data_IF_314971448214
#
_entry.id   IF_314971448214
#
_cell.length_a   1.000
_cell.length_b   1.000
_cell.length_c   1.000
_cell.angle_alpha   90.00
_cell.angle_beta   90.00
_cell.angle_gamma   90.00
#
_symmetry.space_group_name_H-M   'P 1'
#
loop_
_entity.id
_entity.type
_entity.pdbx_description
1 polymer ?
#
# COMPACT_ATOMS: atom_id res chain seq x y z
N UNK A 1 -32.16 -3.77 0.39
CA UNK A 1 -31.66 -3.28 -0.72
C UNK A 1 -29.67 -2.91 -0.49
N UNK A 2 -28.82 -3.73 -0.28
CA UNK A 2 -27.51 -2.41 -0.23
C UNK A 2 -27.44 -1.91 -1.29
N UNK A 3 -27.02 -0.85 -0.38
CA UNK A 3 -26.70 1.07 -0.84
C UNK A 3 -25.19 0.52 -1.78
N UNK A 4 -25.46 1.65 -2.61
CA UNK A 4 -23.78 1.64 -3.53
C UNK A 4 -23.25 2.40 -2.79
N UNK A 5 -22.27 2.07 -2.62
CA UNK A 5 -21.02 3.33 -1.94
C UNK A 5 -20.54 4.19 -2.99
N UNK A 6 -20.79 5.06 -3.10
CA UNK A 6 -19.90 6.06 -4.29
C UNK A 6 -18.45 6.23 -4.06
N UNK A 7 -18.05 7.00 -2.74
CA UNK A 7 -16.73 6.85 -2.71
C UNK A 7 -16.33 5.60 -2.13
N UNK A 8 -15.56 4.72 -2.80
CA UNK A 8 -14.86 3.62 -2.46
C UNK A 8 -13.74 2.70 -3.19
N UNK A 9 -12.75 2.59 -2.75
CA UNK A 9 -11.28 2.17 -3.16
C UNK A 9 -11.52 0.91 -2.56
N UNK A 10 -11.13 -0.21 -2.87
CA UNK A 10 -10.48 -1.51 -2.52
C UNK A 10 -8.68 -1.73 -2.93
N UNK A 11 -8.26 -1.98 -1.86
CA UNK A 11 -6.37 -1.55 -2.28
C UNK A 11 -6.50 -3.54 -1.82
N UNK A 12 -5.63 -3.77 -2.76
CA UNK A 12 -5.48 -5.26 -2.37
C UNK A 12 -3.76 -5.44 -2.28
N UNK A 13 -2.91 -5.71 -1.31
CA UNK A 13 -1.67 -5.52 -0.85
C UNK A 13 -1.20 -7.46 -1.71
N UNK A 14 0.02 -7.00 -1.64
CA UNK A 14 1.16 -8.65 -1.96
C UNK A 14 2.57 -8.54 -1.69
N UNK A 15 3.03 -9.11 -1.29
CA UNK A 15 4.50 -8.86 -0.58
C UNK A 15 5.16 -10.18 -1.39
N UNK A 16 6.70 -9.50 -1.56
CA UNK A 16 7.63 -10.57 -1.29
C UNK A 16 8.84 -10.33 -0.91
N UNK A 17 9.36 -11.02 -0.18
CA UNK A 17 10.85 -11.12 0.25
C UNK A 17 11.77 -11.21 -0.92
N UNK A 18 13.01 -10.43 -0.35
CA UNK A 18 13.92 -9.87 -1.43
C UNK A 18 15.50 -10.60 -0.62
N UNK A 19 15.91 -11.71 -0.81
CA UNK A 19 16.68 -12.42 -0.54
C UNK A 19 18.02 -11.34 -0.76
N UNK A 20 17.77 -11.34 -1.64
CA UNK A 20 19.34 -11.12 -2.87
C UNK A 20 19.61 -9.64 -2.62
N UNK A 21 19.01 -8.58 -1.86
CA UNK A 21 18.64 -7.89 -1.40
C UNK A 21 19.35 -7.03 0.22
N UNK A 22 18.66 -8.34 0.84
CA UNK A 22 18.71 -8.39 2.18
C UNK A 22 20.43 -8.75 2.67
N UNK A 23 20.64 -8.46 3.88
CA UNK A 23 21.57 -8.98 4.73
C UNK A 23 21.11 -9.18 5.88
N UNK A 24 20.80 -9.93 6.72
CA UNK A 24 20.12 -10.37 7.49
C UNK A 24 21.61 -10.04 9.10
N UNK A 25 22.78 -10.12 8.43
CA UNK A 25 24.29 -9.61 9.76
C UNK A 25 24.03 -8.03 9.47
N UNK A 26 23.63 -7.44 8.76
CA UNK A 26 23.47 -5.83 8.90
C UNK A 26 22.22 -5.50 9.46
N UNK A 27 21.30 -6.35 9.77
CA UNK A 27 19.33 -5.71 10.00
C UNK A 27 19.15 -5.33 8.91
N UNK A 28 19.55 -5.84 7.16
CA UNK A 28 18.88 -4.97 6.31
C UNK A 28 17.66 -6.79 5.65
N UNK A 29 16.60 -6.42 5.94
CA UNK A 29 15.64 -6.74 5.25
C UNK A 29 14.36 -6.21 4.36
N UNK A 30 14.60 -6.99 2.99
CA UNK A 30 14.61 -5.60 1.37
C UNK A 30 12.87 -6.62 1.36
N UNK A 31 11.70 -5.79 1.12
CA UNK A 31 10.59 -6.19 0.47
C UNK A 31 10.26 -5.51 -0.78
N UNK A 32 9.90 -6.36 -1.57
CA UNK A 32 9.02 -5.69 -2.79
C UNK A 32 7.62 -5.98 -2.25
N UNK A 33 6.74 -4.98 -3.11
CA UNK A 33 4.99 -5.25 -2.43
C UNK A 33 4.62 -4.68 -3.73
N UNK A 34 3.54 -5.36 -3.99
CA UNK A 34 2.62 -4.91 -5.35
C UNK A 34 1.58 -4.25 -4.55
N UNK A 35 0.37 -3.43 -5.23
CA UNK A 35 -0.56 -3.01 -4.69
C UNK A 35 -1.57 -2.70 -5.96
N UNK A 36 -2.68 -3.57 -5.89
CA UNK A 36 -3.68 -3.51 -6.76
C UNK A 36 -4.57 -2.46 -6.32
N UNK A 37 -5.06 -1.39 -6.71
CA UNK A 37 -6.18 -0.06 -6.49
C UNK A 37 -7.26 -0.13 -7.22
N UNK A 38 -8.36 -0.62 -6.94
CA UNK A 38 -9.39 -0.69 -7.80
C UNK A 38 -10.68 0.48 -6.86
N UNK A 39 -10.96 0.59 -7.88
CA UNK A 39 -12.44 1.62 -7.36
C UNK A 39 -13.72 0.31 -7.36
N UNK A 40 -14.53 0.75 -6.81
CA UNK A 40 -15.50 -0.04 -6.20
C UNK A 40 -16.90 0.89 -5.74
N UNK A 41 -16.47 2.20 -6.14
CA UNK A 41 -17.75 2.97 -5.94
C UNK A 41 -18.28 3.08 -7.01
N UNK A 42 -18.94 4.22 -7.49
CA UNK A 42 -19.62 4.34 -8.15
C UNK A 42 -19.61 5.77 -9.16
N UNK A 43 -18.46 6.89 -8.33
CA UNK A 43 -17.81 7.88 -8.47
C UNK A 43 -16.34 7.72 -9.14
N UNK A 44 -16.14 8.79 -10.18
CA UNK A 44 -14.64 8.03 -10.92
C UNK A 44 -13.61 9.29 -9.95
N UNK A 45 -12.78 8.82 -9.64
CA UNK A 45 -11.83 9.32 -8.41
C UNK A 45 -10.38 9.29 -8.90
N UNK A 46 -9.97 10.57 -8.45
CA UNK A 46 -8.24 10.41 -8.83
C UNK A 46 -7.19 10.32 -7.57
N UNK A 47 -6.38 9.24 -7.36
CA UNK A 47 -5.17 9.36 -6.32
C UNK A 47 -4.51 10.29 -6.71
N UNK A 48 -4.50 11.09 -5.62
CA UNK A 48 -3.50 12.44 -5.32
C UNK A 48 -2.37 12.30 -4.60
N UNK A 49 -2.07 11.49 -3.36
CA UNK A 49 -1.26 11.38 -2.59
C UNK A 49 -0.99 9.88 -1.63
N UNK A 50 0.02 9.43 -0.87
CA UNK A 50 0.12 8.33 -0.15
C UNK A 50 0.70 8.70 1.04
N UNK A 51 -0.01 7.95 2.19
CA UNK A 51 0.51 7.96 3.46
C UNK A 51 0.86 6.38 3.65
N UNK A 52 1.87 6.18 4.16
CA UNK A 52 2.74 4.65 4.57
C UNK A 52 3.11 4.49 6.36
N UNK A 53 2.61 4.03 7.13
CA UNK A 53 3.21 3.10 8.18
C UNK A 53 3.68 2.40 8.31
N UNK A 54 5.23 2.30 8.73
CA UNK A 54 5.99 0.76 8.34
C UNK A 54 6.44 1.03 10.01
N UNK A 55 6.58 -0.19 10.22
CA UNK A 55 6.50 -0.82 11.75
C UNK A 55 7.41 -1.70 11.76
N UNK A 56 8.60 -1.85 12.50
CA UNK A 56 9.43 -3.24 12.43
C UNK A 56 8.97 -3.67 13.59
N UNK A 57 9.54 -5.05 14.14
CA UNK A 57 9.22 -6.26 15.35
C UNK A 57 9.65 -5.25 16.93
N UNK A 58 10.27 -4.59 16.40
CA UNK A 58 10.83 -3.43 17.59
C UNK A 58 10.18 -2.22 18.04
N UNK A 59 8.85 -2.22 17.33
CA UNK A 59 8.02 -0.76 17.31
C UNK A 59 8.64 0.13 16.65
N UNK A 60 10.00 0.25 16.21
CA UNK A 60 10.12 1.39 15.61
C UNK A 60 8.87 1.83 14.00
N UNK A 61 8.91 2.83 14.04
CA UNK A 61 7.90 3.64 13.17
C UNK A 61 8.49 4.34 11.97
N UNK A 62 8.00 4.22 11.03
CA UNK A 62 8.72 4.95 10.02
C UNK A 62 7.56 5.43 9.25
N UNK A 63 7.31 6.53 8.90
CA UNK A 63 6.18 7.30 8.31
C UNK A 63 6.89 7.59 6.80
N UNK A 64 5.87 7.59 5.36
CA UNK A 64 6.37 8.30 4.34
C UNK A 64 5.06 9.04 3.89
N UNK A 65 5.19 9.83 3.48
CA UNK A 65 4.06 10.85 2.81
C UNK A 65 5.03 11.17 1.22
N UNK A 66 3.89 10.77 0.23
CA UNK A 66 4.31 11.64 -0.91
C UNK A 66 3.21 11.80 -1.75
N UNK A 67 3.40 12.48 -3.20
CA UNK A 67 2.64 12.77 -3.95
C UNK A 67 2.49 11.23 -5.07
N UNK A 68 0.96 10.65 -5.56
CA UNK A 68 0.73 9.64 -6.09
C UNK A 68 2.09 8.70 -5.91
N UNK A 69 1.39 7.67 -6.52
CA UNK A 69 2.12 6.57 -6.62
C UNK A 69 3.13 5.50 -7.62
N UNK A 70 3.91 5.76 -7.45
CA UNK A 70 5.73 5.50 -8.74
C UNK A 70 5.13 6.33 -9.86
N UNK A 71 5.14 7.80 -9.47
CA UNK A 71 4.84 8.74 -10.32
C UNK A 71 3.59 8.95 -11.11
N UNK A 72 2.58 8.17 -10.78
CA UNK A 72 1.44 8.59 -11.21
C UNK A 72 0.53 8.72 -10.45
N UNK A 73 -0.68 9.53 -11.06
CA UNK A 73 -1.98 10.05 -9.77
C UNK A 73 -2.94 9.56 -10.85
N UNK A 74 -3.30 8.50 -10.55
CA UNK A 74 -4.25 7.54 -11.81
C UNK A 74 -5.70 8.10 -11.35
N UNK A 75 -6.28 8.83 -12.62
CA UNK A 75 -7.67 8.65 -12.13
C UNK A 75 -8.47 7.46 -12.81
N UNK A 76 -9.32 6.64 -11.43
CA UNK A 76 -10.38 5.43 -11.61
C UNK A 76 -11.54 5.72 -12.18
N UNK A 77 -12.09 5.24 -13.45
CA UNK A 77 -13.54 4.92 -13.29
C UNK A 77 -14.12 3.92 -12.66
N UNK A 78 -15.20 3.89 -12.10
CA UNK A 78 -16.08 2.69 -11.74
C UNK A 78 -15.44 1.64 -12.20
N UNK A 79 -14.99 0.15 -11.56
CA UNK A 79 -13.96 -0.71 -11.91
C UNK A 79 -13.47 -0.81 -12.38
N UNK A 80 -12.33 0.51 -12.60
CA UNK A 80 -11.27 0.14 -12.87
C UNK A 80 -9.82 0.37 -11.94
N UNK A 81 -8.77 -0.50 -12.16
CA UNK A 81 -7.75 -0.63 -11.16
C UNK A 81 -6.37 0.20 -11.86
N UNK A 82 -5.90 0.07 -10.81
CA UNK A 82 -4.35 0.70 -11.22
C UNK A 82 -3.27 -0.42 -10.44
N UNK A 83 -2.26 -1.15 -10.59
CA UNK A 83 -1.61 -1.48 -9.81
C UNK A 83 0.07 -1.25 -9.99
N UNK A 84 0.61 -1.11 -9.16
CA UNK A 84 1.68 -0.37 -8.92
C UNK A 84 2.69 -1.72 -8.27
N UNK A 85 4.27 -1.36 -8.50
CA UNK A 85 5.01 -2.19 -7.33
C UNK A 85 6.16 -1.37 -6.59
N UNK A 86 6.62 -1.50 -5.31
CA UNK A 86 7.75 -0.49 -4.91
C UNK A 86 8.24 -0.97 -4.09
N UNK A 87 9.23 -0.74 -2.86
CA UNK A 87 10.55 -1.59 -2.11
C UNK A 87 10.25 -0.76 -0.67
N UNK A 88 10.59 -2.00 0.06
CA UNK A 88 11.16 -1.23 1.25
C UNK A 88 11.93 -2.36 2.47
N UNK A 89 12.67 -1.23 3.43
CA UNK A 89 13.35 -1.41 3.96
C UNK A 89 13.45 -1.35 5.71
N UNK A 90 13.53 -2.73 6.53
CA UNK A 90 13.44 -2.54 7.62
C UNK A 90 14.24 -3.82 8.59
N UNK A 91 14.83 -2.98 9.62
CA UNK A 91 15.69 -3.65 10.11
C UNK A 91 15.69 -5.02 11.11
N UNK A 92 14.32 -5.73 10.94
CA UNK A 92 14.15 -7.02 11.67
C UNK A 92 13.07 -7.55 10.41
N UNK A 93 13.38 -9.19 11.31
CA UNK A 93 12.61 -10.15 10.00
C UNK A 93 11.05 -10.33 9.65
N UNK A 94 10.48 -8.97 10.33
CA UNK A 94 9.24 -9.35 10.54
C UNK A 94 9.03 -7.79 10.69
N UNK A 95 7.75 -7.43 10.48
CA UNK A 95 6.99 -5.92 10.22
C UNK A 95 5.44 -6.14 9.95
N UNK A 96 5.32 -4.93 9.86
CA UNK A 96 3.93 -4.50 9.23
C UNK A 96 3.85 -3.07 8.09
N UNK A 97 2.99 -3.18 7.12
CA UNK A 97 2.43 -1.90 6.63
C UNK A 97 1.27 -1.68 6.80
N UNK A 98 0.90 -0.26 6.95
CA UNK A 98 -0.42 0.16 6.70
C UNK A 98 -0.60 1.43 6.14
N UNK A 99 -1.36 2.35 5.58
CA UNK A 99 -1.36 3.64 5.53
C UNK A 99 -2.72 4.02 4.57
N UNK A 100 -2.48 5.01 3.91
CA UNK A 100 -3.89 5.90 3.35
C UNK A 100 -3.61 6.06 1.93
N UNK A 101 -4.27 6.37 1.07
CA UNK A 101 -4.34 7.27 -0.09
C UNK A 101 -5.59 8.21 -0.34
N UNK A 102 -4.97 9.40 -0.11
CA UNK A 102 -5.66 10.68 -0.63
C UNK A 102 -6.57 10.78 -1.73
N UNK A 103 -7.23 10.53 -2.05
CA UNK A 103 -8.37 10.50 -3.65
C UNK A 103 -9.09 11.74 -3.23
N UNK A 104 -9.61 11.87 -4.63
CA UNK A 104 -10.46 13.23 -5.27
C UNK A 104 -11.43 12.63 -5.84
N UNK A 105 -12.80 12.84 -6.00
CA UNK A 105 -13.73 12.51 -6.76
C UNK A 105 -13.85 13.63 -8.09
N UNK A 106 -14.47 12.66 -8.61
CA UNK A 106 -15.10 14.09 -9.95
C UNK A 106 -15.88 15.19 -9.51
N UNK A 107 -16.32 14.69 -8.47
CA UNK A 107 -17.56 15.86 -7.91
C UNK A 107 -17.01 16.80 -6.78
N UNK A 108 -15.18 17.14 -7.02
CA UNK A 108 -14.41 17.56 -6.04
C UNK A 108 -14.18 17.39 -4.31
N UNK A 109 -15.26 16.26 -3.85
CA UNK A 109 -15.45 15.29 -2.79
C UNK A 109 -13.71 14.50 -2.53
N UNK A 110 -13.61 15.16 -1.27
CA UNK A 110 -12.11 14.34 -1.26
C UNK A 110 -12.60 13.30 0.05
N UNK A 111 -11.78 12.10 0.12
CA UNK A 111 -11.84 10.86 0.43
C UNK A 111 -10.33 10.15 1.08
N UNK A 112 -10.87 9.23 1.86
CA UNK A 112 -9.39 8.27 1.89
C UNK A 112 -9.54 6.85 2.08
N UNK A 113 -8.85 6.44 1.08
CA UNK A 113 -8.81 5.34 0.92
C UNK A 113 -7.85 4.01 1.78
N UNK A 114 -8.51 3.39 2.28
CA UNK A 114 -7.51 2.93 3.67
C UNK A 114 -7.05 1.50 2.72
N UNK A 115 -5.78 1.62 3.46
CA UNK A 115 -4.46 0.09 2.87
C UNK A 115 -4.69 -0.38 3.85
N UNK A 116 -5.06 -1.83 3.97
CA UNK A 116 -5.23 -2.59 5.34
C UNK A 116 -4.00 -3.19 5.62
N UNK A 117 -3.93 -3.40 6.89
CA UNK A 117 -2.30 -3.41 7.60
C UNK A 117 -2.21 -4.96 6.90
N UNK A 118 -0.69 -4.91 6.22
CA UNK A 118 -0.22 -6.42 5.84
C UNK A 118 0.91 -6.75 6.41
N UNK A 119 1.08 -7.79 6.19
CA UNK A 119 2.31 -8.25 7.33
C UNK A 119 3.87 -8.51 6.52
N UNK A 120 5.14 -7.74 6.44
CA UNK A 120 6.29 -8.15 6.06
C UNK A 120 6.99 -9.26 7.06
N UNK A 121 7.26 -10.30 6.03
CA UNK A 121 7.49 -11.23 6.85
C UNK A 121 8.76 -12.10 6.16
N UNK A 122 10.09 -12.62 6.56
CA UNK A 122 10.72 -13.59 6.16
C UNK A 122 10.50 -14.30 6.26
N UNK A 123 10.13 -15.84 4.45
CA UNK A 123 9.75 -17.04 4.59
C UNK A 123 10.60 -18.05 5.23
N UNK A 124 9.28 -19.12 6.70
CA UNK A 124 10.17 -19.62 7.51
C UNK A 124 10.59 -20.98 6.70
N UNK A 125 11.99 -21.23 7.21
CA UNK A 125 12.86 -22.59 6.23
C UNK A 125 12.28 -23.35 7.64
N UNK A 126 11.92 -24.42 6.91
CA UNK A 126 11.37 -25.81 7.86
C UNK A 126 12.35 -26.55 7.61
N UNK A 127 13.21 -27.07 8.01
CA UNK A 127 14.22 -28.23 8.16
C UNK A 127 13.74 -29.73 9.05
#
# INVERSE_FOLDING_TARGET
MAREKRYEITVSPAVQYLPEQSDDKKGRYVFAYTITIRNTGSATAQLISRHWIITDAQGLVQEVRGLGVVGAQPVLRPGEQHEYSSGTAIATPVGTMRGSYQMVAEDGTRFEAEIPEFTLSVPRVLH
#
